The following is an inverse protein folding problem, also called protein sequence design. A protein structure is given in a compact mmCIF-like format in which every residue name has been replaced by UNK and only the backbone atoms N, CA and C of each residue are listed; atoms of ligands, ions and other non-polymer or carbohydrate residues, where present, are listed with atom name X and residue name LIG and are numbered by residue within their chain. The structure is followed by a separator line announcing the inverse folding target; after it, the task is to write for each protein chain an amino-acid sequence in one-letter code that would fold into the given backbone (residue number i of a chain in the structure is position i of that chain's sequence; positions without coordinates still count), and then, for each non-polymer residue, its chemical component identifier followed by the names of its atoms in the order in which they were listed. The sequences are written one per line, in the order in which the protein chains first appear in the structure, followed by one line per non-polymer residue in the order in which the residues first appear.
data_IF_498960692350
#
_entry.id   IF_498960692350
#
_cell.length_a   1.000
_cell.length_b   1.000
_cell.length_c   1.000
_cell.angle_alpha   90.00
_cell.angle_beta   90.00
_cell.angle_gamma   90.00
#
_symmetry.space_group_name_H-M   'P 1'
#
loop_
_entity.id
_entity.type
_entity.pdbx_description
1 polymer ?
#
# COMPACT_ATOMS: atom_id res chain seq x y z
N UNK A 1 4.68 -23.02 2.64
CA UNK A 1 4.38 -21.86 2.17
C UNK A 1 3.04 -21.36 1.70
N UNK A 2 2.24 -20.94 2.22
CA UNK A 2 0.78 -20.93 1.70
C UNK A 2 0.59 -19.06 0.50
N UNK A 3 1.44 -18.00 1.32
CA UNK A 3 1.01 -16.96 1.10
C UNK A 3 2.64 -16.15 1.42
N UNK A 4 2.82 -15.16 0.52
CA UNK A 4 3.74 -13.74 0.70
C UNK A 4 3.17 -12.44 1.17
N UNK A 5 3.01 -11.63 2.03
CA UNK A 5 2.90 -10.38 2.10
C UNK A 5 3.98 -9.31 2.06
N UNK A 6 3.55 -8.02 1.30
CA UNK A 6 4.40 -7.37 1.18
C UNK A 6 3.50 -5.72 0.89
N UNK A 7 3.85 -4.76 1.95
CA UNK A 7 3.57 -3.29 1.58
C UNK A 7 4.70 -3.09 0.23
N UNK A 8 3.58 -2.74 -1.01
CA UNK A 8 3.87 -2.24 -2.22
C UNK A 8 4.41 -0.60 -1.96
N UNK A 9 5.85 -0.99 -2.58
CA UNK A 9 6.94 0.16 -2.74
C UNK A 9 7.37 1.10 -2.17
N UNK A 10 6.39 0.92 -0.54
CA UNK A 10 7.23 1.68 0.32
C UNK A 10 6.80 0.78 1.92
N UNK A 11 7.90 0.24 2.49
CA UNK A 11 7.70 -0.32 3.78
C UNK A 11 7.38 0.81 4.52
N UNK A 12 6.40 1.11 4.85
CA UNK A 12 6.06 2.55 5.75
C UNK A 12 6.95 2.59 7.31
N UNK A 13 6.42 1.41 7.81
CA UNK A 13 6.72 1.22 9.90
C UNK A 13 8.42 1.15 9.27
N UNK A 14 8.38 0.35 8.31
CA UNK A 14 10.09 -0.02 8.31
C UNK A 14 10.86 0.74 7.86
N UNK A 15 10.50 2.53 8.42
CA UNK A 15 11.63 3.42 8.10
C UNK A 15 11.40 3.87 6.84
N UNK A 16 10.15 4.24 6.57
CA UNK A 16 9.81 4.33 5.07
C UNK A 16 10.97 4.10 3.84
N UNK A 17 11.20 2.50 3.94
CA UNK A 17 11.96 2.09 2.76
C UNK A 17 11.63 1.92 1.43
N UNK A 18 12.16 2.67 0.61
CA UNK A 18 11.22 2.42 -1.18
C UNK A 18 12.08 1.40 -2.01
N UNK A 19 11.26 0.74 -2.47
CA UNK A 19 11.69 -0.64 -3.53
C UNK A 19 11.41 -0.04 -5.18
N UNK A 20 12.04 -0.37 -5.87
CA UNK A 20 11.84 -0.61 -7.63
C UNK A 20 10.32 -1.58 -7.47
N UNK A 21 9.72 -1.05 -8.35
CA UNK A 21 8.12 -1.80 -8.80
C UNK A 21 8.82 -3.12 -9.31
N UNK A 22 9.69 -3.23 -9.94
CA UNK A 22 10.10 -4.56 -10.65
C UNK A 22 10.18 -5.37 -9.52
N UNK A 23 10.52 -5.01 -8.74
CA UNK A 23 10.74 -6.58 -6.94
C UNK A 23 9.21 -6.61 -6.67
N UNK A 24 8.13 -6.03 -7.23
CA UNK A 24 6.52 -6.59 -7.25
C UNK A 24 6.70 -7.56 -8.13
N UNK A 25 6.80 -7.13 -9.55
CA UNK A 25 6.95 -8.23 -10.50
C UNK A 25 7.40 -9.27 -10.51
N UNK A 26 8.72 -9.51 -10.07
CA UNK A 26 9.49 -10.57 -10.13
C UNK A 26 9.04 -11.03 -8.69
N UNK A 27 8.34 -10.99 -7.56
CA UNK A 27 7.87 -11.51 -6.19
C UNK A 27 6.32 -12.00 -6.85
N UNK A 28 5.85 -11.29 -7.59
CA UNK A 28 4.41 -11.86 -8.42
C UNK A 28 4.52 -13.35 -9.39
N UNK A 29 5.42 -12.89 -10.19
CA UNK A 29 5.90 -13.98 -10.95
C UNK A 29 6.45 -15.09 -10.13
N UNK A 30 7.11 -15.03 -9.33
CA UNK A 30 7.59 -15.77 -8.33
C UNK A 30 6.35 -16.62 -7.74
N UNK A 31 5.59 -16.02 -7.00
CA UNK A 31 4.64 -16.79 -5.87
C UNK A 31 3.46 -17.30 -7.56
N UNK A 32 3.08 -17.08 -8.38
CA UNK A 32 2.85 -17.61 -9.46
C UNK A 32 3.07 -18.79 -9.93
N UNK A 33 4.91 -18.95 -9.97
CA UNK A 33 5.34 -20.08 -9.79
C UNK A 33 5.12 -21.05 -9.05
N UNK A 34 5.00 -21.39 -8.09
CA UNK A 34 5.16 -21.76 -6.67
C UNK A 34 3.92 -21.96 -6.16
N UNK A 35 2.60 -21.62 -6.95
CA UNK A 35 1.44 -21.85 -6.48
C UNK A 35 1.26 -20.98 -4.64
N UNK A 36 1.70 -19.71 -4.82
CA UNK A 36 1.83 -18.82 -3.43
C UNK A 36 0.90 -17.63 -3.59
N UNK A 37 0.00 -16.97 -3.06
CA UNK A 37 -0.94 -16.32 -2.76
C UNK A 37 0.04 -15.31 -2.49
N UNK A 38 -0.04 -13.99 -3.45
CA UNK A 38 0.37 -12.74 -3.46
C UNK A 38 -0.59 -11.47 -2.36
N UNK A 39 -0.16 -11.41 -0.69
CA UNK A 39 -1.09 -10.29 -0.58
C UNK A 39 -0.31 -8.96 -0.35
N UNK A 40 -1.22 -8.23 -1.12
CA UNK A 40 -0.31 -6.47 -1.18
C UNK A 40 -1.08 -6.11 0.17
N UNK A 41 -0.69 -5.57 0.76
CA UNK A 41 -0.55 -4.79 2.09
C UNK A 41 -1.07 -3.49 1.62
N UNK A 42 -2.10 -2.79 1.12
CA UNK A 42 -2.21 -1.34 0.14
C UNK A 42 -2.25 -0.33 1.99
N UNK A 43 -2.47 -0.50 3.07
CA UNK A 43 -3.48 -0.26 3.69
C UNK A 43 -2.90 1.53 4.06
N UNK A 44 -1.11 1.83 3.78
CA UNK A 44 -0.26 2.86 4.03
C UNK A 44 -0.34 3.71 2.72
N UNK A 45 -0.42 2.59 1.83
CA UNK A 45 0.32 3.32 0.54
C UNK A 45 -1.19 3.34 -0.77
N UNK A 46 -2.07 3.13 -0.40
CA UNK A 46 -3.19 2.65 -0.89
C UNK A 46 -3.70 4.21 -1.28
N UNK A 47 -5.03 4.64 -2.24
CA UNK A 47 -5.17 5.90 -2.15
C UNK A 47 -5.01 6.68 -2.50
N UNK A 48 -4.08 6.70 -3.46
CA UNK A 48 -2.98 8.27 -4.11
C UNK A 48 -2.02 8.10 -3.57
N UNK A 49 -1.54 7.37 -2.44
CA UNK A 49 -0.56 7.99 -1.50
C UNK A 49 0.96 8.18 -2.27
N UNK A 50 1.23 7.07 -3.78
CA UNK A 50 2.20 6.30 -4.21
C UNK A 50 2.02 7.14 -5.58
N UNK A 51 1.39 7.90 -5.77
CA UNK A 51 1.14 8.32 -7.37
C UNK A 51 -0.11 8.19 -7.99
N UNK A 52 -0.81 6.58 -7.73
CA UNK A 52 -1.28 5.64 -8.38
C UNK A 52 -2.84 5.39 -7.68
N UNK A 53 -3.73 4.80 -7.55
CA UNK A 53 -4.80 4.43 -6.55
C UNK A 53 -3.86 3.21 -5.48
N UNK A 54 -3.69 2.49 -6.21
CA UNK A 54 -3.33 1.33 -5.46
C UNK A 54 -1.77 1.55 -5.92
N UNK A 55 -0.87 1.04 -4.82
CA UNK A 55 0.65 1.09 -4.93
C UNK A 55 1.39 -0.40 -6.30
N UNK A 56 0.47 -1.76 -6.35
CA UNK A 56 0.88 -2.63 -6.83
C UNK A 56 0.49 -2.01 -8.41
N UNK A 57 -0.14 -1.42 -8.99
CA UNK A 57 -0.66 -0.97 -9.92
C UNK A 57 0.67 -0.49 -10.93
N UNK A 58 1.54 -0.09 -9.68
CA UNK A 58 2.65 0.84 -10.78
C UNK A 58 3.69 -0.82 -10.98
N UNK A 59 3.68 -1.54 -10.40
CA UNK A 59 4.12 -3.01 -11.00
C UNK A 59 3.26 -3.65 -11.76
N UNK A 60 2.27 -3.46 -12.47
CA UNK A 60 1.39 -3.63 -13.76
C UNK A 60 0.84 -4.79 -12.86
N UNK A 61 1.25 -5.27 -11.79
CA UNK A 61 0.35 -6.79 -11.34
C UNK A 61 -1.08 -6.96 -10.41
N UNK A 62 -1.44 -8.12 -10.51
CA UNK A 62 -2.71 -8.49 -9.55
C UNK A 62 -2.50 -9.20 -8.07
N UNK A 63 -2.66 -8.36 -7.49
CA UNK A 63 -2.08 -9.48 -5.90
C UNK A 63 -3.34 -10.58 -5.50
N UNK A 64 -3.28 -11.67 -5.46
CA UNK A 64 -4.33 -12.52 -4.86
C UNK A 64 -5.59 -11.80 -4.02
N UNK A 65 -4.81 -11.18 -2.76
CA UNK A 65 -5.57 -10.16 -1.67
C UNK A 65 -5.05 -8.86 -1.13
N UNK A 66 -5.70 -8.28 -1.06
CA UNK A 66 -5.41 -6.95 -0.31
C UNK A 66 -6.02 -6.23 0.44
N UNK A 67 -5.14 -5.99 1.73
CA UNK A 67 -5.59 -5.34 2.54
C UNK A 67 -5.53 -3.68 2.24
N UNK A 68 -6.89 -3.33 2.70
CA UNK A 68 -7.02 -1.86 3.11
C UNK A 68 -7.50 -0.75 4.11
N UNK A 69 -7.04 0.02 4.59
CA UNK A 69 -7.90 0.95 5.50
C UNK A 69 -7.19 2.31 5.19
N UNK A 70 -7.17 2.80 6.85
CA UNK A 70 -6.65 4.35 6.36
C UNK A 70 -7.24 5.25 5.47
N UNK A 71 -6.67 5.46 3.84
CA UNK A 71 -7.60 6.41 2.86
C UNK A 71 -8.94 5.70 2.48
N UNK A 72 -9.17 4.60 2.71
CA UNK A 72 -10.62 4.30 2.24
C UNK A 72 -11.25 5.02 2.70
N UNK A 73 -11.34 5.44 3.60
CA UNK A 73 -12.85 6.19 4.17
C UNK A 73 -12.17 7.72 4.66
N UNK A 74 -11.35 8.25 3.83
CA UNK A 74 -10.89 9.87 4.31
C UNK A 74 -10.29 10.41 5.50
N UNK A 75 -10.22 9.07 6.30
CA UNK A 75 -9.75 9.39 7.87
C UNK A 75 -10.72 9.60 8.71
N UNK A 76 -12.15 9.52 8.32
CA UNK A 76 -13.23 10.05 8.95
C UNK A 76 -13.69 8.87 9.77
N UNK A 77 -13.66 7.36 9.53
CA UNK A 77 -13.73 6.43 10.29
C UNK A 77 -13.41 5.52 10.15
N UNK A 78 -13.39 4.12 11.34
CA UNK A 78 -12.41 3.16 11.06
C UNK A 78 -13.29 2.54 10.50
N UNK A 79 -12.11 2.01 8.95
CA UNK A 79 -12.94 0.64 7.97
C UNK A 79 -11.40 -0.04 7.92
N UNK A 80 -11.71 -1.17 8.23
CA UNK A 80 -10.16 -2.12 7.03
C UNK A 80 -11.52 -2.80 6.05
N UNK A 81 -10.88 -3.18 4.96
CA UNK A 81 -11.38 -4.71 3.69
C UNK A 81 -10.32 -5.16 3.74
N UNK A 82 -10.74 -6.37 3.80
CA UNK A 82 -9.57 -7.68 2.90
C UNK A 82 -10.52 -7.68 1.52
N UNK A 83 -9.99 -7.79 0.49
CA UNK A 83 -10.12 -8.35 -0.95
C UNK A 83 -9.67 -9.32 -1.43
N UNK A 84 -10.33 -10.09 -1.76
CA UNK A 84 -9.83 -11.68 -2.31
C UNK A 84 -10.26 -11.62 -4.03
N UNK A 85 -9.70 -12.40 -4.92
CA UNK A 85 -10.18 -12.89 -6.22
C UNK A 85 -11.80 -13.98 -5.54
N UNK A 86 -12.24 -13.80 -6.66
CA UNK A 86 -13.09 -15.25 -6.92
C UNK A 86 -13.15 -16.81 -6.19
N UNK A 87 -11.69 -16.85 -7.03
CA UNK A 87 -11.11 -18.21 -6.77
C UNK A 87 -11.01 -18.58 -5.46
N UNK A 88 -10.27 -17.72 -4.86
CA UNK A 88 -10.11 -17.74 -3.44
C UNK A 88 -11.63 -17.42 -2.42
N UNK A 89 -12.55 -16.87 -2.98
CA UNK A 89 -14.12 -16.58 -2.37
C UNK A 89 -14.53 -17.68 -2.24
N UNK A 90 -14.40 -18.69 -3.68
CA UNK A 90 -15.06 -19.75 -4.11
C UNK A 90 -15.20 -20.84 -3.19
N UNK A 91 -13.26 -20.91 -2.41
CA UNK A 91 -12.91 -21.93 -1.95
C UNK A 91 -13.66 -22.01 -0.81
N UNK A 92 -14.07 -20.70 0.04
CA UNK A 92 -15.02 -21.07 1.40
C UNK A 92 -16.66 -21.22 1.03
N UNK A 93 -17.30 -20.84 -0.37
CA UNK A 93 -18.85 -20.85 -0.71
C UNK A 93 -18.98 -21.74 -1.06
N UNK A 94 -19.29 -22.63 0.35
CA UNK A 94 -19.59 -24.13 0.24
C UNK A 94 -20.79 -24.73 0.61
N UNK A 95 -21.26 -25.71 0.67
CA UNK A 95 -22.72 -26.21 1.38
C UNK A 95 -22.05 -26.24 3.24
N UNK A 96 -23.31 -26.18 4.00
CA UNK A 96 -23.07 -25.61 5.47
C UNK A 96 -22.45 -27.02 6.11
N UNK A 97 -22.73 -28.26 5.59
CA UNK A 97 -22.41 -29.69 6.18
C UNK A 97 -20.91 -30.09 5.50
N UNK A 98 -19.98 -28.87 4.87
CA UNK A 98 -18.74 -29.63 4.67
C UNK A 98 -18.08 -28.47 5.13
N UNK A 99 -18.51 -27.69 6.02
CA UNK A 99 -17.69 -26.57 7.34
C UNK A 99 -16.66 -25.89 6.51
N UNK A 100 -16.58 -25.83 5.06
CA UNK A 100 -15.51 -24.64 4.85
C UNK A 100 -15.67 -23.62 4.91
N UNK A 101 -16.69 -23.07 5.31
CA UNK A 101 -17.22 -21.40 5.07
C UNK A 101 -15.96 -20.80 6.25
N UNK A 102 -15.43 -19.69 5.55
CA UNK A 102 -14.95 -18.70 6.66
C UNK A 102 -15.26 -17.76 7.48
N UNK A 103 -15.33 -18.41 8.65
CA UNK A 103 -16.15 -18.01 10.23
C UNK A 103 -15.65 -16.91 10.89
N UNK A 104 -15.01 -16.16 10.40
CA UNK A 104 -14.61 -14.59 10.56
C UNK A 104 -15.81 -13.35 10.46
N UNK A 105 -15.99 -12.83 11.55
CA UNK A 105 -16.97 -11.69 11.66
C UNK A 105 -16.25 -11.10 13.11
N UNK A 106 -16.45 -9.53 12.87
CA UNK A 106 -16.20 -8.76 13.98
C UNK A 106 -18.19 -7.70 14.46
N UNK A 107 -18.06 -7.24 15.31
CA UNK A 107 -19.95 -6.78 15.30
C UNK A 107 -20.38 -5.25 14.62
N UNK A 108 -18.96 -4.86 14.07
CA UNK A 108 -18.90 -3.98 13.61
C UNK A 108 -18.70 -3.71 11.98
N UNK A 109 -18.61 -5.25 10.98
CA UNK A 109 -18.19 -5.62 10.13
C UNK A 109 -19.52 -5.13 9.21
N UNK A 110 -19.03 -4.37 8.05
CA UNK A 110 -19.66 -3.78 7.39
C UNK A 110 -20.81 -2.36 7.84
N UNK A 111 -20.17 -1.83 8.76
CA UNK A 111 -20.93 -0.74 9.67
C UNK A 111 -21.31 0.34 8.72
N UNK A 112 -22.55 1.20 8.84
CA UNK A 112 -22.98 1.66 7.29
C UNK A 112 -22.71 2.91 7.34
N UNK A 113 -21.95 3.56 8.79
CA UNK A 113 -21.72 5.13 8.78
C UNK A 113 -20.21 4.80 8.13
N UNK A 114 -19.33 3.67 8.35
CA UNK A 114 -18.07 3.87 7.63
C UNK A 114 -18.18 3.65 6.39
N UNK A 115 -18.64 2.63 5.57
CA UNK A 115 -19.17 2.20 4.30
C UNK A 115 -19.87 3.78 3.49
N UNK A 116 -20.51 4.61 4.07
CA UNK A 116 -20.66 5.23 3.91
C UNK A 116 -19.68 6.55 3.71
N UNK A 117 -18.55 6.76 4.32
CA UNK A 117 -17.42 7.59 4.26
C UNK A 117 -16.72 6.91 3.54
N UNK A 118 -16.42 5.66 2.98
CA UNK A 118 -15.39 4.95 2.19
C UNK A 118 -16.32 4.90 0.84
N UNK A 119 -17.61 4.81 0.41
CA UNK A 119 -18.43 5.49 -0.45
C UNK A 119 -17.95 6.88 -1.12
N UNK A 120 -18.44 7.61 -0.22
CA UNK A 120 -17.59 9.16 -0.84
C UNK A 120 -16.20 9.67 -0.62
N UNK A 121 -15.42 8.84 -0.61
CA UNK A 121 -14.10 8.98 -0.84
C UNK A 121 -13.65 8.33 -2.42
N UNK A 122 -14.62 6.84 -2.73
CA UNK A 122 -14.20 6.31 -3.93
C UNK A 122 -14.74 7.43 -5.03
N UNK A 123 -15.82 8.09 -4.77
CA UNK A 123 -16.89 8.88 -5.48
C UNK A 123 -15.95 10.23 -5.47
N UNK A 124 -14.86 10.67 -4.84
CA UNK A 124 -14.58 11.82 -5.16
C UNK A 124 -13.08 11.44 -5.89
N UNK A 125 -12.58 10.30 -5.73
CA UNK A 125 -11.33 9.53 -6.33
C UNK A 125 -11.94 9.09 -7.89
N UNK A 126 -13.36 9.08 -8.15
CA UNK A 126 -13.88 8.51 -9.22
C UNK A 126 -14.41 9.87 -9.93
N UNK A 127 -14.34 10.87 -9.31
CA UNK A 127 -15.42 12.13 -10.10
C UNK A 127 -14.29 13.40 -10.35
N UNK A 128 -13.00 13.13 -9.31
CA UNK A 128 -12.08 14.25 -9.41
C UNK A 128 -10.45 13.92 -9.35
N UNK A 129 -9.83 14.83 -10.21
CA UNK A 129 -8.71 14.46 -10.48
C UNK A 129 -7.74 14.21 -9.31
N UNK A 130 -7.72 12.90 -8.25
CA UNK A 130 -6.83 13.11 -7.09
C UNK A 130 -5.82 12.84 -7.35
N UNK A 131 -4.97 12.51 -7.91
CA UNK A 131 -4.32 11.60 -8.91
C UNK A 131 -3.24 13.29 -9.43
N UNK A 132 -3.79 14.50 -9.69
CA UNK A 132 -2.90 15.19 -9.50
C UNK A 132 -1.91 15.46 -8.85
N UNK A 133 -2.21 15.30 -7.42
CA UNK A 133 -1.13 15.22 -6.38
C UNK A 133 0.13 14.46 -6.81
N UNK A 134 0.20 14.14 -7.98
CA UNK A 134 1.55 14.32 -8.58
C UNK A 134 2.50 16.21 -8.77
N UNK A 135 1.87 16.84 -8.83
CA UNK A 135 2.13 18.11 -8.83
C UNK A 135 2.82 18.42 -7.85
N UNK A 136 2.15 18.54 -6.43
CA UNK A 136 2.20 18.79 -5.33
C UNK A 136 3.58 17.87 -4.69
N UNK A 137 3.16 16.68 -5.18
CA UNK A 137 4.70 15.58 -5.25
C UNK A 137 6.01 16.05 -5.76
N UNK A 138 6.12 16.61 -7.11
CA UNK A 138 6.95 16.90 -7.58
C UNK A 138 7.58 18.40 -6.83
N UNK A 139 6.83 19.13 -6.58
CA UNK A 139 7.39 20.56 -5.45
C UNK A 139 7.91 20.13 -4.55
N UNK A 140 6.92 19.37 -3.66
CA UNK A 140 7.63 18.52 -2.58
C UNK A 140 9.32 17.80 -2.72
N UNK A 141 9.94 17.49 -4.22
CA UNK A 141 11.10 16.77 -4.21
C UNK A 141 11.40 18.14 -4.43
N UNK A 142 11.63 19.22 -5.24
CA UNK A 142 12.35 20.42 -5.19
C UNK A 142 12.25 20.81 -3.92
N UNK A 143 11.42 21.22 -3.25
CA UNK A 143 11.66 21.72 -1.60
C UNK A 143 12.62 21.12 -1.15
N UNK A 144 13.08 19.78 -0.83
CA UNK A 144 13.40 19.25 -0.59
C UNK A 144 14.74 18.44 -0.76
N UNK A 145 15.37 18.93 -2.51
CA UNK A 145 16.32 18.98 -2.62
C UNK A 145 17.56 18.93 -2.13
N UNK A 146 18.20 20.56 -1.10
CA UNK A 146 18.95 20.69 -0.89
C UNK A 146 19.22 20.24 0.16
N UNK A 147 18.13 19.52 0.90
CA UNK A 147 19.09 18.85 2.14
C UNK A 147 19.77 17.60 1.85
N UNK A 148 19.99 17.23 0.55
CA UNK A 148 20.39 15.83 0.24
C UNK A 148 22.34 16.65 0.83
N UNK A 149 22.87 17.45 0.91
CA UNK A 149 23.97 18.17 1.22
C UNK A 149 24.44 18.52 2.26
N UNK A 150 23.25 18.18 3.39
CA UNK A 150 23.35 18.32 4.45
C UNK A 150 24.28 17.75 5.21
N UNK A 151 24.97 17.87 6.08
CA UNK A 151 26.12 17.06 7.16
C UNK A 151 25.20 16.26 8.07
N UNK A 152 24.24 16.60 7.80
CA UNK A 152 23.67 15.22 9.40
C UNK A 152 22.23 14.81 8.38
N UNK A 153 22.21 14.71 6.99
CA UNK A 153 21.13 14.21 6.43
C UNK A 153 21.98 13.03 5.45
N UNK A 154 21.89 11.44 5.69
CA UNK A 154 21.96 10.44 5.14
C UNK A 154 21.64 9.83 3.85
N UNK A 155 20.23 9.99 3.49
CA UNK A 155 19.46 10.08 2.32
C UNK A 155 17.75 11.07 2.36
N UNK A 156 17.77 11.31 1.68
CA UNK A 156 16.63 12.10 0.96
C UNK A 156 15.58 11.00 -0.22
N UNK A 157 14.62 10.51 -0.01
CA UNK A 157 13.99 9.79 -0.33
C UNK A 157 12.27 9.71 -0.55
N UNK A 158 11.69 9.85 -1.84
CA UNK A 158 10.45 9.78 -1.68
C UNK A 158 9.70 8.80 -3.07
N UNK A 159 8.37 8.80 -2.64
CA UNK A 159 7.40 8.05 -3.56
C UNK A 159 6.14 8.56 -3.18
N UNK A 160 6.05 9.10 -4.10
CA UNK A 160 4.25 9.75 -4.77
C UNK A 160 4.46 11.14 -3.22
N UNK A 161 3.58 11.44 -2.45
CA UNK A 161 3.48 12.11 -1.14
C UNK A 161 3.66 11.49 -0.53
N UNK A 162 5.29 10.66 -0.17
CA UNK A 162 5.40 9.74 0.83
C UNK A 162 7.01 10.59 0.50
N UNK A 163 7.60 11.23 1.29
CA UNK A 163 9.12 11.73 1.70
C UNK A 163 9.71 11.70 3.00
N UNK A 164 10.99 11.08 3.00
CA UNK A 164 11.59 11.00 4.01
C UNK A 164 13.14 11.06 3.83
N UNK A 165 13.56 11.71 5.11
CA UNK A 165 14.69 12.48 5.63
C UNK A 165 15.24 11.29 6.56
N UNK A 166 16.67 10.59 6.34
CA UNK A 166 17.10 9.87 7.13
C UNK A 166 18.16 10.75 7.56
N UNK A 167 18.27 10.65 9.31
CA UNK A 167 19.53 11.76 9.59
C UNK A 167 20.43 10.72 10.28
N UNK A 168 21.61 11.31 9.97
CA UNK A 168 22.97 11.41 11.02
C UNK A 168 24.11 11.61 11.61
N UNK A 169 24.45 11.54 12.40
CA UNK A 169 25.50 12.06 13.44
C UNK A 169 26.50 13.33 12.76
N UNK A 170 26.97 12.71 11.52
CA UNK A 170 27.90 13.02 11.05
C UNK A 170 27.92 11.96 9.60
N UNK A 171 27.96 12.54 8.36
CA UNK A 171 27.75 12.02 6.92
C UNK A 171 28.87 11.64 6.32
N UNK A 172 30.26 12.57 6.87
CA UNK A 172 31.61 12.03 6.55
C UNK A 172 31.81 10.71 7.08
N UNK A 173 31.49 10.38 8.31
CA UNK A 173 31.78 8.59 8.48
C UNK A 173 31.15 7.61 8.05
N UNK A 174 30.37 7.83 7.01
CA UNK A 174 29.53 6.65 6.31
C UNK A 174 30.28 5.87 5.60
N UNK A 175 31.21 6.33 5.11
CA UNK A 175 32.26 6.15 3.50
C UNK A 175 33.57 5.07 4.39
N UNK A 176 33.23 4.94 5.54
CA UNK A 176 34.57 4.37 6.65
C UNK A 176 33.84 2.73 7.26
N UNK A 177 32.94 2.20 6.99
CA UNK A 177 32.10 0.90 6.96
C UNK A 177 31.91 0.61 5.69
#
# INVERSE_FOLDING_TARGET
MCAVIVEPLIQCAGYMRMYHHKYLELLSEACREYNIHLIADEIAVGFGRTGTMFGFQQAKITPDIICLSKGITGGYMTLSTILTTDDIYDAFYDEYEKLNAFLHSHSYTANPIACSAANATLDIFKDKDVIKNKILSAHMRKCFESLKDHPHVSDVRQKGMVLAIELIKDKKRKGLL
#
